data_IF_421421114271
#
_entry.id   IF_421421114271
#
_cell.length_a   1.000
_cell.length_b   1.000
_cell.length_c   1.000
_cell.angle_alpha   90.00
_cell.angle_beta   90.00
_cell.angle_gamma   90.00
#
_symmetry.space_group_name_H-M   'P 1'
#
loop_
_entity.id
_entity.type
_entity.pdbx_description
1 polymer ?
#
# COMPACT_ATOMS: atom_id res chain seq x y z
N UNK A 1 6.39 14.47 1.82
CA UNK A 1 5.61 13.61 0.68
C UNK A 1 4.86 12.32 1.54
N UNK A 2 3.58 12.19 1.73
CA UNK A 2 3.27 11.19 2.75
C UNK A 2 2.78 9.93 1.95
N UNK A 3 3.69 9.23 2.41
CA UNK A 3 3.81 7.67 1.90
C UNK A 3 2.40 6.82 1.37
N UNK A 4 1.59 6.91 3.02
CA UNK A 4 0.39 6.53 3.16
C UNK A 4 -0.43 6.56 1.60
N UNK A 5 -0.34 7.92 1.90
CA UNK A 5 -1.46 8.59 0.30
C UNK A 5 -1.13 8.38 -1.21
N UNK A 6 0.13 8.18 -1.05
CA UNK A 6 1.20 7.78 -2.29
C UNK A 6 0.43 6.11 -2.33
N UNK A 7 0.51 5.04 -1.80
CA UNK A 7 0.19 3.91 -1.63
C UNK A 7 -1.51 3.96 -2.10
N UNK A 8 -1.82 4.64 -1.21
CA UNK A 8 -3.68 4.68 -1.37
C UNK A 8 -3.95 5.16 -2.66
N UNK A 9 -3.64 6.02 -3.43
CA UNK A 9 -3.73 6.68 -4.82
C UNK A 9 -3.23 5.74 -6.09
N UNK A 10 -2.04 4.99 -5.63
CA UNK A 10 -1.20 4.27 -6.63
C UNK A 10 -2.69 3.19 -6.38
N UNK A 11 -2.91 2.53 -5.34
CA UNK A 11 -3.93 1.56 -5.59
C UNK A 11 -5.33 1.79 -5.86
N UNK A 12 -5.74 2.56 -5.58
CA UNK A 12 -6.90 3.37 -6.06
C UNK A 12 -7.15 3.38 -7.67
N UNK A 13 -6.27 4.23 -8.52
CA UNK A 13 -5.87 4.67 -9.69
C UNK A 13 -6.47 3.51 -9.97
N UNK A 14 -5.52 2.23 -9.67
CA UNK A 14 -5.47 0.62 -10.84
C UNK A 14 -6.53 0.24 -10.10
N UNK A 15 -7.51 0.48 -9.12
CA UNK A 15 -8.88 -0.64 -8.62
C UNK A 15 -8.08 -1.97 -8.42
N UNK A 16 -6.91 -1.78 -7.95
CA UNK A 16 -6.45 -2.89 -6.82
C UNK A 16 -6.98 -2.96 -5.56
N UNK A 17 -6.97 -4.34 -5.04
CA UNK A 17 -7.22 -4.22 -3.26
C UNK A 17 -6.15 -4.19 -2.88
N UNK A 18 -6.10 -4.31 -1.63
CA UNK A 18 -4.48 -4.49 -0.79
C UNK A 18 -3.80 -5.30 -1.02
N UNK A 19 -4.11 -6.54 -1.25
CA UNK A 19 -4.00 -7.82 -1.40
C UNK A 19 -3.26 -8.07 -2.79
N UNK A 20 -3.58 -7.24 -4.31
CA UNK A 20 -3.48 -7.24 -5.29
C UNK A 20 -2.03 -6.23 -5.25
N UNK A 21 -1.89 -5.33 -4.51
CA UNK A 21 -1.21 -4.58 -4.52
C UNK A 21 0.07 -4.73 -4.09
N UNK A 22 -0.19 -5.67 -2.81
CA UNK A 22 0.76 -6.29 -1.77
C UNK A 22 2.06 -7.24 -3.29
N UNK A 23 0.77 -8.00 -4.01
CA UNK A 23 1.43 -9.18 -4.23
C UNK A 23 2.34 -8.39 -5.37
N UNK A 24 1.82 -7.07 -6.12
CA UNK A 24 2.78 -6.65 -6.97
C UNK A 24 3.78 -6.14 -6.55
N UNK A 25 4.05 -5.61 -5.42
CA UNK A 25 5.57 -5.76 -4.15
C UNK A 25 6.52 -6.27 -3.62
N UNK A 26 5.57 -7.18 -3.53
CA UNK A 26 5.77 -8.17 -3.01
C UNK A 26 6.42 -8.44 -1.36
N UNK A 27 5.50 -7.99 -0.92
CA UNK A 27 5.07 -8.15 0.25
C UNK A 27 3.96 -8.55 1.11
N UNK A 28 3.30 -8.75 2.11
CA UNK A 28 2.14 -8.83 2.85
C UNK A 28 1.36 -8.05 3.07
N UNK A 29 -0.28 -8.12 2.51
CA UNK A 29 -1.32 -7.48 3.34
C UNK A 29 -1.47 -6.49 4.44
N UNK A 30 -1.05 -7.58 5.33
CA UNK A 30 -0.45 -6.60 6.79
C UNK A 30 0.64 -5.92 6.25
N UNK A 31 1.59 -5.64 5.51
CA UNK A 31 2.42 -4.19 5.48
C UNK A 31 2.03 -3.79 4.93
N UNK A 32 0.63 -3.69 3.56
CA UNK A 32 0.07 -2.68 3.09
C UNK A 32 -0.64 -1.99 3.92
N UNK A 33 -1.47 -2.59 4.20
CA UNK A 33 -2.52 -2.06 5.62
C UNK A 33 -2.06 -0.87 6.19
N UNK A 34 -0.57 -1.49 6.82
CA UNK A 34 0.05 -0.55 8.06
C UNK A 34 0.94 0.43 7.38
N UNK A 35 1.03 0.44 5.93
CA UNK A 35 1.19 1.50 5.15
C UNK A 35 0.20 2.90 4.88
N UNK A 36 -0.72 1.86 4.56
CA UNK A 36 -1.86 2.78 4.44
C UNK A 36 -2.52 3.73 6.01
N UNK A 37 -2.20 2.81 7.06
CA UNK A 37 -2.32 3.24 8.15
C UNK A 37 -1.50 4.31 8.85
N UNK A 38 -0.37 4.42 8.36
CA UNK A 38 0.92 5.14 8.62
C UNK A 38 1.44 4.47 9.44
N UNK A 39 1.09 3.65 9.83
CA UNK A 39 1.96 2.63 11.22
C UNK A 39 3.25 2.67 11.19
N UNK A 40 3.80 2.17 9.44
CA UNK A 40 5.27 2.06 9.26
C UNK A 40 5.11 2.83 7.51
N UNK A 41 6.44 2.72 7.02
CA UNK A 41 6.45 3.02 5.57
C UNK A 41 7.98 2.36 5.13
N UNK A 42 7.23 2.18 3.64
CA UNK A 42 8.08 1.52 2.93
C UNK A 42 9.19 1.90 2.74
N UNK A 43 10.63 1.26 2.52
CA UNK A 43 11.62 1.94 3.15
C UNK A 43 12.45 2.28 1.02
#
# INVERSE_FOLDING_TARGET
METKKIILKLRTERGMSQDELANKVMVTRQAVSRWENGDTVPN
#
